data_IF_754984076915
#
_entry.id   IF_754984076915
#
_cell.length_a   1.000
_cell.length_b   1.000
_cell.length_c   1.000
_cell.angle_alpha   90.00
_cell.angle_beta   90.00
_cell.angle_gamma   90.00
#
_symmetry.space_group_name_H-M   'P 1'
#
loop_
_entity.id
_entity.type
_entity.pdbx_description
1 polymer ?
#
# COMPACT_ATOMS: atom_id res chain seq x y z
N UNK A 1 4.48 56.55 -49.73
CA UNK A 1 6.08 56.56 -50.24
C UNK A 1 6.82 56.37 -49.16
N UNK A 2 7.32 55.15 -49.82
CA UNK A 2 8.88 54.61 -50.14
C UNK A 2 9.33 54.15 -48.84
N UNK A 3 10.19 52.97 -48.76
CA UNK A 3 11.06 52.61 -47.86
C UNK A 3 12.00 53.08 -48.51
N UNK A 4 13.60 53.36 -47.74
CA UNK A 4 14.66 51.88 -47.29
C UNK A 4 15.03 51.01 -46.55
N UNK A 5 14.84 49.98 -46.15
CA UNK A 5 15.92 49.31 -46.38
C UNK A 5 16.99 49.54 -45.94
N UNK A 6 17.95 48.63 -45.12
CA UNK A 6 18.98 47.80 -44.71
C UNK A 6 18.79 46.73 -43.94
N UNK A 7 19.35 45.44 -43.84
CA UNK A 7 19.53 44.58 -42.99
C UNK A 7 21.46 44.80 -43.17
N UNK A 8 21.85 44.09 -41.61
CA UNK A 8 22.31 42.85 -41.83
C UNK A 8 22.22 41.95 -40.78
N UNK A 9 22.40 40.82 -40.36
CA UNK A 9 22.85 39.90 -39.83
C UNK A 9 23.16 40.19 -38.13
N UNK A 10 22.86 39.45 -37.36
CA UNK A 10 23.44 38.71 -36.19
C UNK A 10 22.56 37.77 -36.05
N UNK A 11 23.59 36.40 -36.24
CA UNK A 11 22.99 34.81 -35.39
C UNK A 11 24.00 34.59 -34.37
N UNK A 12 22.85 34.41 -33.15
CA UNK A 12 23.29 32.95 -32.25
C UNK A 12 21.72 32.56 -31.86
N UNK A 13 21.97 30.73 -32.34
CA UNK A 13 21.07 30.13 -31.58
C UNK A 13 21.60 29.87 -30.28
N UNK A 14 20.89 29.68 -29.68
CA UNK A 14 20.62 28.92 -28.07
C UNK A 14 19.00 28.79 -27.43
N UNK A 15 18.91 27.87 -26.73
CA UNK A 15 17.51 28.01 -26.06
C UNK A 15 16.29 26.26 -26.33
N UNK A 16 17.28 25.47 -26.80
CA UNK A 16 16.66 24.22 -26.63
C UNK A 16 17.82 23.44 -25.97
N UNK A 17 17.61 23.59 -24.37
CA UNK A 17 17.89 22.39 -23.49
C UNK A 17 18.06 22.58 -22.12
N UNK A 18 16.56 23.30 -21.37
CA UNK A 18 16.35 22.79 -20.03
C UNK A 18 14.86 21.48 -19.74
N UNK A 19 14.94 20.38 -20.22
CA UNK A 19 13.67 19.81 -19.68
C UNK A 19 14.45 18.34 -19.63
N UNK A 20 15.17 18.28 -18.93
CA UNK A 20 16.32 16.65 -18.95
C UNK A 20 17.04 16.95 -17.42
N UNK A 21 16.54 17.73 -16.60
CA UNK A 21 17.70 17.29 -15.27
C UNK A 21 16.24 16.50 -14.67
N UNK A 22 15.28 17.02 -14.29
CA UNK A 22 14.59 16.43 -13.30
C UNK A 22 13.39 15.38 -13.30
N UNK A 23 13.98 14.15 -14.03
CA UNK A 23 12.85 12.90 -13.92
C UNK A 23 12.98 11.86 -12.42
N UNK A 24 14.87 12.15 -12.09
CA UNK A 24 15.09 11.16 -11.58
C UNK A 24 14.67 11.27 -9.90
N UNK A 25 14.16 12.75 -9.50
CA UNK A 25 13.34 12.98 -8.13
C UNK A 25 11.70 12.04 -7.86
N UNK A 26 11.19 12.31 -9.30
CA UNK A 26 9.65 11.85 -9.02
C UNK A 26 9.68 10.21 -8.54
N UNK A 27 10.67 9.47 -8.81
CA UNK A 27 10.49 7.90 -8.45
C UNK A 27 10.22 7.46 -7.02
N UNK A 28 11.80 8.37 -6.52
CA UNK A 28 12.09 7.76 -5.12
C UNK A 28 11.08 8.53 -3.62
N UNK A 29 10.69 9.75 -4.03
CA UNK A 29 9.43 10.30 -3.32
C UNK A 29 8.02 9.46 -3.27
N UNK A 30 7.36 9.20 -4.38
CA UNK A 30 6.72 8.21 -4.91
C UNK A 30 6.60 6.71 -4.17
N UNK A 31 8.05 6.32 -4.29
CA UNK A 31 8.24 4.45 -3.44
C UNK A 31 7.76 4.97 -2.12
N UNK A 32 8.18 6.09 -1.57
CA UNK A 32 8.46 6.51 -0.06
C UNK A 32 6.94 6.81 0.45
N UNK A 33 5.85 7.52 -0.38
CA UNK A 33 4.80 7.99 0.28
C UNK A 33 3.69 6.77 -0.01
N UNK A 34 4.09 6.08 -1.15
CA UNK A 34 3.14 4.89 -1.19
C UNK A 34 3.32 3.47 -0.15
N UNK A 35 4.52 3.77 0.49
CA UNK A 35 4.55 2.77 2.03
C UNK A 35 3.95 3.59 2.92
N UNK A 36 3.55 5.11 2.80
CA UNK A 36 2.90 5.11 3.94
C UNK A 36 1.12 5.37 3.83
N UNK A 37 0.86 4.97 2.48
CA UNK A 37 -0.57 5.03 1.99
C UNK A 37 -0.95 3.13 2.62
N UNK A 38 -2.08 3.55 3.83
CA UNK A 38 -3.62 2.53 4.38
C UNK A 38 -4.25 1.83 3.22
N UNK A 39 -4.45 0.33 3.23
CA UNK A 39 -5.37 0.37 2.19
C UNK A 39 -5.77 -1.26 2.68
N UNK A 40 -7.57 -0.95 2.93
CA UNK A 40 -8.44 -2.14 2.68
C UNK A 40 -8.24 -3.25 1.79
N UNK A 41 -8.00 -4.45 2.75
CA UNK A 41 -8.02 -5.77 2.01
C UNK A 41 -9.37 -6.75 2.72
N UNK A 42 -9.26 -7.66 1.76
CA UNK A 42 -10.37 -9.12 2.75
C UNK A 42 -9.64 -10.27 2.42
N UNK A 43 -9.98 -10.73 3.32
CA UNK A 43 -8.79 -11.95 3.75
C UNK A 43 -9.91 -13.26 3.74
N UNK A 44 -9.67 -14.21 2.91
CA UNK A 44 -10.45 -15.48 3.56
C UNK A 44 -9.91 -15.71 4.35
N UNK A 45 -10.49 -16.17 5.56
CA UNK A 45 -10.10 -17.18 6.98
C UNK A 45 -11.05 -18.56 6.83
N UNK A 46 -11.83 -18.57 5.93
CA UNK A 46 -13.04 -20.27 6.42
C UNK A 46 -12.21 -21.16 5.80
N UNK A 47 -10.48 -21.52 5.71
CA UNK A 47 -10.09 -22.99 5.89
C UNK A 47 -8.94 -22.65 6.73
N UNK A 48 -9.30 -21.25 7.72
CA UNK A 48 -7.92 -21.57 8.87
C UNK A 48 -8.98 -22.36 9.97
N UNK A 49 -8.15 -22.23 11.46
CA UNK A 49 -8.82 -22.73 12.37
C UNK A 49 -9.78 -21.19 13.31
N UNK A 50 -10.80 -21.04 12.54
CA UNK A 50 -11.47 -20.13 12.83
C UNK A 50 -12.71 -19.84 13.84
N UNK A 51 -12.88 -21.87 13.90
CA UNK A 51 -14.30 -21.80 14.22
C UNK A 51 -14.15 -22.95 15.66
N UNK A 52 -15.37 -22.50 16.01
CA UNK A 52 -15.47 -23.13 17.77
C UNK A 52 -15.58 -24.78 17.68
N UNK A 53 -15.75 -25.55 18.56
CA UNK A 53 -15.80 -27.01 18.67
C UNK A 53 -17.73 -26.99 18.26
N UNK A 54 -18.36 -25.90 18.41
CA UNK A 54 -19.79 -25.88 18.16
C UNK A 54 -20.25 -25.05 16.36
N UNK A 55 -19.00 -24.94 15.76
CA UNK A 55 -18.79 -24.50 14.30
C UNK A 55 -19.52 -23.35 14.33
N UNK A 56 -19.26 -22.05 15.64
CA UNK A 56 -19.39 -20.49 15.47
C UNK A 56 -18.12 -20.41 14.57
N UNK A 57 -18.81 -19.16 14.12
CA UNK A 57 -17.27 -18.23 13.56
C UNK A 57 -16.52 -17.37 14.58
N UNK A 58 -15.57 -17.98 15.12
CA UNK A 58 -14.38 -16.77 15.96
C UNK A 58 -13.61 -16.71 16.11
N UNK A 59 -13.09 -15.99 15.12
CA UNK A 59 -11.59 -15.52 14.18
C UNK A 59 -10.67 -14.45 15.40
N UNK A 60 -11.53 -14.59 17.26
CA UNK A 60 -10.58 -13.85 17.73
C UNK A 60 -8.95 -14.23 18.04
N UNK A 61 -8.84 -15.59 18.06
CA UNK A 61 -7.27 -15.73 17.83
C UNK A 61 -6.44 -15.68 17.38
N UNK A 62 -7.10 -15.83 16.03
CA UNK A 62 -6.51 -15.46 14.14
C UNK A 62 -5.88 -13.56 14.46
N UNK A 63 -7.34 -13.22 14.70
CA UNK A 63 -7.03 -11.85 14.87
C UNK A 63 -6.21 -11.38 15.69
N UNK A 64 -5.76 -11.77 16.78
CA UNK A 64 -5.05 -11.96 18.04
C UNK A 64 -3.47 -11.98 17.55
N UNK A 65 -3.26 -13.32 16.81
CA UNK A 65 -1.99 -13.99 16.42
C UNK A 65 -1.65 -12.70 15.28
N UNK A 66 -2.23 -12.43 14.35
CA UNK A 66 -2.00 -10.89 13.44
C UNK A 66 -1.56 -9.88 14.31
N UNK A 67 -1.90 -8.85 15.01
CA UNK A 67 -1.47 -8.00 16.30
C UNK A 67 -0.27 -8.92 16.34
N UNK A 68 0.05 -9.37 17.45
CA UNK A 68 0.97 -9.94 17.86
C UNK A 68 2.72 -9.89 16.85
N UNK A 69 1.82 -10.58 15.70
CA UNK A 69 2.94 -11.30 14.68
C UNK A 69 3.45 -9.66 13.47
N UNK A 70 2.26 -9.26 13.54
CA UNK A 70 2.89 -8.11 12.44
C UNK A 70 2.46 -6.53 12.64
N UNK A 71 4.14 -6.09 13.04
CA UNK A 71 3.69 -4.90 13.36
C UNK A 71 3.28 -4.69 14.55
N UNK A 72 3.69 -4.86 16.04
CA UNK A 72 2.43 -4.62 17.43
C UNK A 72 1.94 -3.32 17.34
N UNK A 73 3.17 -2.48 17.01
CA UNK A 73 2.86 -0.93 17.70
C UNK A 73 1.60 -0.37 16.80
N UNK A 74 1.36 -1.04 15.67
CA UNK A 74 0.23 -0.56 14.77
C UNK A 74 -1.31 -0.70 14.70
N UNK A 75 -1.48 -1.64 16.20
CA UNK A 75 -2.67 -2.08 16.34
C UNK A 75 -3.31 -1.87 17.94
N UNK A 76 -2.34 -0.72 18.33
CA UNK A 76 -2.18 -0.27 19.44
C UNK A 76 -3.36 0.59 19.41
N UNK A 77 -4.64 1.18 20.43
CA UNK A 77 -5.58 1.57 20.70
C UNK A 77 -5.03 3.19 20.32
N UNK A 78 -5.25 3.96 19.29
CA UNK A 78 -5.03 6.07 19.28
C UNK A 78 -4.12 5.50 18.38
N UNK A 79 -3.31 4.55 17.73
CA UNK A 79 -2.47 4.83 17.01
C UNK A 79 -2.75 5.12 15.54
N UNK A 80 -3.99 4.58 14.79
CA UNK A 80 -4.66 5.28 13.84
C UNK A 80 -4.32 4.33 12.57
N UNK A 81 -3.24 3.70 12.59
CA UNK A 81 -2.32 3.30 11.27
C UNK A 81 -2.84 1.97 11.06
N UNK A 82 -3.24 1.14 11.97
CA UNK A 82 -4.41 0.01 11.42
C UNK A 82 -5.61 -0.61 12.12
N UNK A 83 -6.04 -1.32 11.69
CA UNK A 83 -7.71 -1.65 11.45
C UNK A 83 -7.92 -2.85 11.47
N UNK A 84 -9.06 -3.43 11.90
CA UNK A 84 -8.94 -5.07 11.47
C UNK A 84 -10.25 -4.91 12.24
N UNK A 85 -11.30 -6.07 11.39
CA UNK A 85 -12.89 -6.12 12.10
C UNK A 85 -13.27 -7.21 11.18
N UNK A 86 -14.01 -8.59 12.09
CA UNK A 86 -14.38 -9.89 11.19
C UNK A 86 -15.57 -9.20 10.12
N UNK A 87 -15.56 -10.19 9.12
CA UNK A 87 -17.13 -10.38 8.68
C UNK A 87 -17.74 -11.56 8.61
N UNK A 88 -18.51 -11.91 9.32
CA UNK A 88 -19.16 -13.23 9.64
C UNK A 88 -19.48 -13.68 8.46
N UNK A 89 -20.38 -12.57 7.20
CA UNK A 89 -21.04 -13.94 6.22
C UNK A 89 -20.55 -14.66 4.93
N UNK A 90 -19.22 -14.26 5.38
CA UNK A 90 -18.04 -15.17 4.45
C UNK A 90 -16.71 -15.66 5.12
N UNK A 91 -17.16 -15.45 6.59
CA UNK A 91 -15.41 -15.82 7.13
C UNK A 91 -14.23 -15.38 6.73
N UNK A 92 -14.48 -14.06 6.82
CA UNK A 92 -13.42 -13.16 6.53
C UNK A 92 -13.01 -11.70 7.01
N UNK A 93 -11.80 -11.68 7.53
CA UNK A 93 -11.37 -10.70 8.02
C UNK A 93 -10.75 -9.50 7.27
N UNK A 94 -11.62 -8.17 7.44
CA UNK A 94 -11.42 -6.91 6.89
C UNK A 94 -10.16 -6.19 7.71
N UNK A 95 -8.87 -6.16 6.89
CA UNK A 95 -8.03 -5.46 7.65
C UNK A 95 -7.76 -3.97 6.35
N UNK A 96 -7.75 -3.02 7.20
CA UNK A 96 -6.61 -1.43 6.58
C UNK A 96 -5.50 -1.21 7.40
N UNK A 97 -4.32 -1.35 6.61
CA UNK A 97 -3.11 -1.78 7.43
C UNK A 97 -2.33 -1.11 5.81
N UNK A 98 -0.74 -0.80 6.40
CA UNK A 98 0.20 -0.62 5.40
C UNK A 98 0.14 -1.43 4.25
N UNK A 99 0.75 -1.55 3.07
CA UNK A 99 1.17 -2.35 2.10
C UNK A 99 2.05 -3.63 2.51
N UNK A 100 3.40 -3.43 2.94
CA UNK A 100 4.08 -4.08 3.99
C UNK A 100 3.60 -4.86 4.94
N UNK A 101 2.39 -4.64 5.51
CA UNK A 101 1.82 -5.60 6.60
C UNK A 101 1.06 -6.27 6.02
N UNK A 102 0.52 -6.04 5.07
CA UNK A 102 -0.45 -6.85 4.37
C UNK A 102 0.38 -7.91 3.87
N UNK A 103 1.40 -7.68 3.48
CA UNK A 103 2.57 -9.01 2.83
C UNK A 103 3.02 -9.89 3.59
N UNK A 104 3.40 -9.16 4.99
CA UNK A 104 3.19 -10.24 6.13
C UNK A 104 1.89 -11.03 6.82
N UNK A 105 0.67 -10.37 6.39
CA UNK A 105 -0.16 -11.21 6.94
C UNK A 105 -0.85 -12.49 5.81
N UNK A 106 -0.45 -12.05 4.57
CA UNK A 106 -0.42 -12.69 3.42
C UNK A 106 0.90 -14.32 3.53
N UNK A 107 1.36 -14.02 3.96
CA UNK A 107 2.34 -14.76 4.61
C UNK A 107 2.34 -15.92 5.55
N UNK A 108 1.80 -14.85 6.70
CA UNK A 108 1.36 -15.53 7.93
C UNK A 108 0.32 -16.62 7.84
N UNK A 109 -0.96 -16.29 6.96
CA UNK A 109 -2.27 -16.66 6.40
C UNK A 109 -1.51 -17.47 5.87
N UNK A 110 -1.08 -18.12 4.78
CA UNK A 110 -0.55 -18.88 3.84
C UNK A 110 0.63 -20.03 4.57
N UNK A 111 1.04 -19.85 5.73
CA UNK A 111 2.54 -20.38 6.37
C UNK A 111 0.86 -21.67 7.42
N UNK A 112 -0.16 -21.25 7.50
CA UNK A 112 -1.12 -21.63 8.54
C UNK A 112 -2.17 -22.88 7.91
N UNK A 113 -2.19 -22.48 6.15
CA UNK A 113 -2.96 -22.78 5.43
C UNK A 113 -2.20 -24.87 5.19
N UNK A 114 -3.42 -25.30 5.26
CA UNK A 114 -3.25 -27.00 5.45
C UNK A 114 -2.26 -27.07 3.44
N UNK A 115 -1.21 -27.84 3.54
CA UNK A 115 -0.52 -27.91 2.45
C UNK A 115 -0.92 -29.35 1.84
N UNK A 116 -2.12 -28.87 0.79
CA UNK A 116 -2.52 -30.69 0.38
C UNK A 116 -1.15 -30.92 -0.59
#
# INVERSE_FOLDING_TARGET
>A
MRLPTVLPSVILVLGLTVFAIQRDSIASDSVVEKAKQTQTRVYKVRDLPVWTSEKEYDPSVLMRLIQASVSPSDWKPGSGDSTMAPYPQNASLVISTRLENHDKIVDLLVSMRPKN
#
